data_IF_376806858143
#
_entry.id   IF_376806858143
#
_cell.length_a   1.000
_cell.length_b   1.000
_cell.length_c   1.000
_cell.angle_alpha   90.00
_cell.angle_beta   90.00
_cell.angle_gamma   90.00
#
_symmetry.space_group_name_H-M   'P 1'
#
loop_
_entity.id
_entity.type
_entity.pdbx_description
1 polymer ?
#
# COMPACT_ATOMS: atom_id res chain seq x y z
N UNK A 1 6.82 1.37 22.95
CA UNK A 1 6.51 0.78 22.67
C UNK A 1 5.55 -0.55 22.32
N UNK A 2 4.97 -1.04 23.25
CA UNK A 2 4.30 -2.11 22.39
C UNK A 2 3.30 -2.38 21.43
N UNK A 3 2.68 -0.75 21.37
CA UNK A 3 1.41 -0.14 20.98
C UNK A 3 2.04 -0.11 19.91
N UNK A 4 2.96 -0.10 19.32
CA UNK A 4 3.47 -0.01 17.67
C UNK A 4 3.73 -1.01 17.19
N UNK A 5 3.53 -2.36 17.77
CA UNK A 5 3.29 -3.45 17.65
C UNK A 5 1.78 -3.58 16.72
N UNK A 6 1.42 -3.15 16.69
CA UNK A 6 -0.66 -2.91 15.87
C UNK A 6 -0.02 -2.41 14.56
N UNK A 7 1.37 -1.53 14.57
CA UNK A 7 1.20 -0.91 12.71
C UNK A 7 1.41 -1.64 12.08
N UNK A 8 0.86 -1.78 10.87
CA UNK A 8 1.68 -2.77 9.30
C UNK A 8 2.56 -1.75 8.83
N UNK A 9 4.27 -2.15 8.64
CA UNK A 9 5.31 -1.86 8.20
C UNK A 9 5.98 -2.76 7.61
N UNK A 10 6.41 -1.68 6.29
CA UNK A 10 6.96 -2.58 4.97
C UNK A 10 8.12 -1.96 5.05
N UNK A 11 9.13 -2.31 5.33
CA UNK A 11 10.34 -1.66 5.49
C UNK A 11 11.21 -1.40 3.97
N UNK A 12 10.23 -1.84 3.27
CA UNK A 12 10.76 -1.42 1.62
C UNK A 12 10.04 -0.62 1.33
N UNK A 13 8.94 0.17 1.96
CA UNK A 13 7.91 0.89 1.78
C UNK A 13 8.97 2.06 0.90
N UNK A 14 9.69 2.20 0.73
CA UNK A 14 9.95 4.00 -0.42
C UNK A 14 10.87 3.16 -1.33
N UNK A 15 10.97 1.98 -1.26
CA UNK A 15 11.20 1.31 -2.59
C UNK A 15 10.68 1.09 -3.55
N UNK A 16 9.82 0.24 -2.69
CA UNK A 16 8.47 -0.35 -4.04
C UNK A 16 7.46 1.00 -4.16
N UNK A 17 7.33 2.10 -3.85
CA UNK A 17 6.54 3.18 -4.22
C UNK A 17 7.32 3.50 -5.36
N UNK A 18 8.80 4.22 -5.41
CA UNK A 18 9.54 4.61 -6.32
C UNK A 18 9.81 3.86 -6.96
N UNK A 19 9.93 2.25 -6.93
CA UNK A 19 9.90 1.57 -8.08
C UNK A 19 9.06 1.17 -8.83
N UNK A 20 7.42 1.12 -8.25
CA UNK A 20 6.42 0.70 -8.59
C UNK A 20 5.47 2.14 -8.81
N UNK A 21 6.27 3.13 -8.89
CA UNK A 21 5.28 4.39 -9.33
C UNK A 21 4.20 4.86 -10.12
N UNK A 22 4.29 3.83 -11.25
CA UNK A 22 2.92 3.98 -12.37
C UNK A 22 1.98 3.18 -11.07
N UNK A 23 2.78 2.23 -11.17
CA UNK A 23 1.18 0.94 -9.97
C UNK A 23 0.98 1.75 -8.93
N UNK A 24 1.77 2.17 -8.25
CA UNK A 24 1.12 2.98 -7.15
C UNK A 24 0.03 3.79 -7.73
N UNK A 25 0.57 5.09 -8.11
CA UNK A 25 -0.59 5.86 -8.73
C UNK A 25 -1.67 5.20 -9.05
N UNK A 26 -2.12 4.39 -9.85
CA UNK A 26 -3.23 3.45 -10.62
C UNK A 26 -3.61 2.97 -9.41
N UNK A 27 -3.39 2.79 -8.77
CA UNK A 27 -3.90 2.04 -7.25
C UNK A 27 -4.61 2.64 -5.99
N UNK A 28 -3.70 3.87 -5.97
CA UNK A 28 -4.44 5.44 -5.54
C UNK A 28 -5.74 5.23 -6.04
N UNK A 29 -6.06 5.72 -7.79
CA UNK A 29 -7.35 5.65 -7.94
C UNK A 29 -8.34 4.67 -7.91
N UNK A 30 -7.61 3.28 -7.90
CA UNK A 30 -8.43 2.70 -7.67
C UNK A 30 -9.13 2.31 -5.96
N UNK A 31 -8.28 2.68 -5.03
CA UNK A 31 -8.36 2.32 -3.48
C UNK A 31 -9.61 3.69 -3.40
N UNK A 32 -9.45 5.04 -3.76
CA UNK A 32 -9.88 6.28 -3.66
C UNK A 32 -11.54 5.74 -3.28
N UNK A 33 -12.28 5.46 -3.99
CA UNK A 33 -13.77 4.84 -4.23
C UNK A 33 -14.38 4.34 -2.61
N UNK A 34 -13.17 3.25 -2.96
CA UNK A 34 -13.14 2.32 -1.19
C UNK A 34 -13.04 2.89 -0.38
N UNK A 35 -11.99 3.63 -0.19
CA UNK A 35 -11.68 4.57 1.56
C UNK A 35 -12.98 5.34 1.69
N UNK A 36 -13.39 6.26 0.32
CA UNK A 36 -14.91 6.77 0.43
C UNK A 36 -15.60 5.66 1.34
N UNK A 37 -16.21 5.07 0.22
CA UNK A 37 -17.51 4.26 1.50
C UNK A 37 -17.38 3.84 2.25
N UNK A 38 -16.18 3.27 2.89
CA UNK A 38 -15.68 2.67 3.85
C UNK A 38 -15.17 3.53 5.14
N UNK A 39 -15.43 4.99 4.78
CA UNK A 39 -14.17 5.57 5.61
C UNK A 39 -13.41 5.37 5.95
N UNK A 40 -12.29 4.75 5.78
CA UNK A 40 -11.31 4.13 5.83
C UNK A 40 -10.04 4.90 4.89
N UNK A 41 -8.60 5.12 5.04
CA UNK A 41 -7.33 5.41 4.36
C UNK A 41 -6.24 4.23 4.67
N UNK A 42 -5.74 4.07 3.11
CA UNK A 42 -5.13 2.79 2.97
C UNK A 42 -3.53 3.97 3.04
N UNK A 43 -2.78 3.43 4.27
CA UNK A 43 -1.40 4.15 4.13
C UNK A 43 -0.99 3.54 3.24
N UNK A 44 0.86 4.71 3.41
CA UNK A 44 1.73 4.18 2.12
C UNK A 44 2.19 2.66 2.54
N UNK A 45 2.34 2.65 3.42
CA UNK A 45 2.72 0.64 3.94
C UNK A 45 1.85 0.03 3.44
N UNK A 46 0.57 -0.02 3.86
CA UNK A 46 -0.53 -0.57 2.93
C UNK A 46 -0.76 -0.74 1.63
N UNK A 47 -0.44 0.32 1.16
CA UNK A 47 -0.03 0.35 -0.37
C UNK A 47 1.06 -0.58 -0.77
N UNK A 48 2.01 -0.12 -0.37
CA UNK A 48 3.55 -1.26 -0.66
C UNK A 48 2.79 -2.49 -0.50
N UNK A 49 2.32 -3.42 0.78
CA UNK A 49 2.16 -4.42 1.26
C UNK A 49 1.20 -4.98 -0.46
N UNK A 50 0.16 -4.34 -0.88
CA UNK A 50 -0.47 -4.37 -2.34
C UNK A 50 0.11 -4.71 -3.10
N UNK A 51 0.83 -3.79 -3.72
CA UNK A 51 1.65 -3.79 -4.96
C UNK A 51 2.82 -4.40 -5.11
N UNK A 52 3.86 -5.23 -3.71
CA UNK A 52 4.08 -6.51 -3.17
C UNK A 52 3.42 -7.51 -3.66
N UNK A 53 2.54 -7.72 -3.36
CA UNK A 53 1.69 -9.08 -3.25
C UNK A 53 1.58 -9.02 -5.15
N UNK A 54 0.99 -7.97 -5.65
CA UNK A 54 0.88 -7.89 -7.26
C UNK A 54 1.74 -8.27 -7.67
N UNK A 55 2.58 -8.01 -7.90
CA UNK A 55 3.80 -8.00 -8.23
C UNK A 55 4.46 -9.49 -8.29
N UNK A 56 4.41 -10.17 -6.99
CA UNK A 56 4.80 -11.56 -6.70
C UNK A 56 3.83 -12.56 -7.45
N UNK A 57 2.49 -12.34 -8.02
CA UNK A 57 0.98 -12.57 -8.73
C UNK A 57 2.29 -12.52 -10.10
N UNK A 58 2.59 -11.65 -10.64
CA UNK A 58 3.04 -11.62 -11.57
C UNK A 58 3.73 -12.55 -12.29
N UNK A 59 4.77 -12.88 -10.82
CA UNK A 59 5.64 -13.92 -11.63
C UNK A 59 5.33 -15.50 -11.94
#
# INVERSE_FOLDING_TARGET
>A
IAGRGASIENPHREEIVQKYHGVYRDLRKYVAPVERKFHMIFSDDEMANIISILMQIQE
#
